data_IF_106094335849
#
_entry.id   IF_106094335849
#
_cell.length_a   1.000
_cell.length_b   1.000
_cell.length_c   1.000
_cell.angle_alpha   90.00
_cell.angle_beta   90.00
_cell.angle_gamma   90.00
#
_symmetry.space_group_name_H-M   'P 1'
#
loop_
_entity.id
_entity.type
_entity.pdbx_description
1 polymer ?
#
# COMPACT_ATOMS: atom_id res chain seq x y z
N UNK A 1 -1.07 -21.66 -11.73
CA UNK A 1 -2.00 -20.63 -12.02
C UNK A 1 -1.17 -19.52 -11.76
N UNK A 2 -1.41 -18.56 -12.53
CA UNK A 2 0.09 -17.51 -12.80
C UNK A 2 -0.96 -16.37 -11.51
N UNK A 3 -0.07 -16.17 -10.33
CA UNK A 3 -0.18 -15.03 -9.59
C UNK A 3 -0.41 -13.71 -10.21
N UNK A 4 -1.68 -13.31 -9.95
CA UNK A 4 -1.80 -12.22 -10.23
C UNK A 4 -1.29 -11.07 -9.04
N UNK A 5 -0.52 -11.77 -7.83
CA UNK A 5 -0.04 -11.07 -7.09
C UNK A 5 0.81 -10.04 -7.01
N UNK A 6 0.86 -9.16 -6.87
CA UNK A 6 1.95 -7.82 -6.46
C UNK A 6 2.59 -7.25 -8.00
N UNK A 7 2.59 -7.62 -9.16
CA UNK A 7 2.94 -7.52 -10.21
C UNK A 7 2.98 -6.01 -10.21
N UNK A 8 1.61 -5.51 -10.06
CA UNK A 8 1.04 -4.36 -10.81
C UNK A 8 1.24 -3.55 -9.25
N UNK A 9 2.10 -3.89 -8.06
CA UNK A 9 1.44 -3.30 -6.66
C UNK A 9 3.43 -2.46 -6.71
N UNK A 10 3.57 -0.88 -6.77
CA UNK A 10 4.75 -0.35 -7.53
C UNK A 10 6.07 0.00 -5.88
N UNK A 11 4.52 -0.05 -5.07
CA UNK A 11 5.58 -0.07 -3.38
C UNK A 11 4.34 -0.27 -2.16
N UNK A 12 5.16 -1.08 -1.23
CA UNK A 12 3.95 -1.47 -0.05
C UNK A 12 4.86 -1.18 1.20
N UNK A 13 3.64 -1.24 2.28
CA UNK A 13 4.02 -0.89 3.42
C UNK A 13 3.61 -1.60 4.57
N UNK A 14 4.18 -2.08 5.57
CA UNK A 14 3.34 -3.17 6.59
C UNK A 14 3.43 -1.96 7.60
N UNK A 15 2.41 -2.18 8.05
CA UNK A 15 1.95 -1.56 9.73
C UNK A 15 1.66 -2.83 11.12
N UNK A 16 2.26 -2.78 11.91
CA UNK A 16 2.17 -3.61 12.74
C UNK A 16 1.19 -3.28 14.12
N UNK A 17 0.14 -3.64 14.40
CA UNK A 17 -0.17 -3.11 15.81
C UNK A 17 -0.73 -4.10 16.42
N UNK A 18 -2.06 -3.29 17.56
CA UNK A 18 -2.31 -4.53 18.35
C UNK A 18 -3.94 -3.76 17.69
N UNK A 19 -5.60 -4.37 17.99
CA UNK A 19 -6.40 -3.94 18.37
C UNK A 19 -6.89 -3.32 19.46
N UNK A 20 -8.05 -2.84 19.75
CA UNK A 20 -8.45 -2.38 21.47
C UNK A 20 -8.82 -3.69 22.37
N UNK A 21 -8.84 -5.15 21.89
CA UNK A 21 -8.56 -6.57 22.27
C UNK A 21 -7.54 -6.82 22.83
N UNK A 22 -6.65 -6.15 22.54
CA UNK A 22 -5.55 -6.30 22.47
C UNK A 22 -4.60 -7.76 21.57
N UNK A 23 -5.51 -7.93 20.76
CA UNK A 23 -5.01 -9.19 19.42
C UNK A 23 -4.18 -8.41 18.37
N UNK A 24 -2.92 -8.84 18.10
CA UNK A 24 -2.15 -8.57 16.63
C UNK A 24 -3.02 -7.80 15.76
N UNK A 25 -2.29 -6.97 15.12
CA UNK A 25 -3.05 -6.11 13.86
C UNK A 25 -2.14 -6.10 13.02
N UNK A 26 -2.35 -6.40 11.81
CA UNK A 26 -1.29 -5.95 10.83
C UNK A 26 -2.38 -5.45 9.74
N UNK A 27 -1.68 -3.83 8.98
CA UNK A 27 -2.68 -3.17 8.23
C UNK A 27 -1.41 -3.45 6.60
N UNK A 28 -1.58 -3.22 5.83
CA UNK A 28 -0.79 -3.98 4.63
C UNK A 28 -1.38 -2.18 3.57
N UNK A 29 -0.37 -0.88 3.37
CA UNK A 29 -1.23 -0.26 2.42
C UNK A 29 -0.08 0.04 1.20
N UNK A 30 -0.47 -0.11 0.06
CA UNK A 30 0.20 -0.07 -1.29
C UNK A 30 -0.07 0.75 -2.55
N UNK A 31 0.94 1.07 -3.05
CA UNK A 31 0.50 2.15 -4.21
C UNK A 31 0.84 1.43 -5.68
N UNK A 32 -0.50 0.87 -6.34
CA UNK A 32 -0.61 0.45 -8.22
C UNK A 32 -0.65 1.19 -9.16
N UNK A 33 -0.35 1.16 -10.14
CA UNK A 33 -0.62 1.17 -11.11
C UNK A 33 -1.16 0.18 -12.21
N UNK A 34 -2.14 1.13 -12.33
CA UNK A 34 -3.42 0.54 -13.25
C UNK A 34 -3.25 0.28 -14.70
N UNK A 35 -4.14 -0.42 -15.70
CA UNK A 35 -3.80 -0.19 -16.82
C UNK A 35 -4.68 1.38 -17.25
N UNK A 36 -4.33 2.04 -18.55
CA UNK A 36 -4.66 3.12 -18.90
C UNK A 36 -3.87 4.52 -17.71
N UNK A 37 -3.28 4.02 -17.17
CA UNK A 37 -2.16 4.96 -16.56
C UNK A 37 -2.72 5.44 -15.29
N UNK A 38 -3.88 4.84 -14.31
CA UNK A 38 -4.52 5.45 -13.17
C UNK A 38 -3.46 4.43 -11.81
N UNK A 39 -3.10 5.80 -10.84
CA UNK A 39 -2.86 5.49 -10.05
C UNK A 39 -3.59 4.99 -9.17
N UNK A 40 -3.34 3.54 -8.12
CA UNK A 40 -4.41 3.20 -6.82
C UNK A 40 -3.63 3.28 -5.64
N UNK A 41 -4.36 3.68 -4.53
CA UNK A 41 -4.05 3.72 -3.46
C UNK A 41 -5.07 2.40 -2.51
N UNK A 42 -4.57 1.36 -1.73
CA UNK A 42 -5.28 0.25 -1.17
C UNK A 42 -4.72 0.40 -0.20
N UNK A 43 -6.02 0.03 1.32
CA UNK A 43 -5.12 -0.35 2.28
C UNK A 43 -6.17 -1.64 2.98
N UNK A 44 -5.46 -2.63 3.97
CA UNK A 44 -6.12 -3.80 3.78
C UNK A 44 -5.76 -4.25 5.31
N UNK A 45 -6.84 -4.42 6.69
CA UNK A 45 -6.50 -4.55 7.65
C UNK A 45 -6.15 -6.54 7.54
N UNK A 46 -5.15 -6.97 8.56
CA UNK A 46 -5.01 -8.40 8.59
C UNK A 46 -5.41 -9.38 7.14
N UNK A 47 -4.51 -8.90 6.63
CA UNK A 47 -4.58 -9.67 5.00
C UNK A 47 -4.78 -11.36 5.05
N UNK A 48 -3.43 -11.57 6.31
CA UNK A 48 -3.93 -13.52 6.34
C UNK A 48 -5.21 -13.50 6.74
N UNK A 49 -6.37 -13.27 6.83
CA UNK A 49 -7.22 -13.58 7.23
C UNK A 49 -8.11 -13.37 5.78
N UNK A 50 -8.21 -13.33 5.29
CA UNK A 50 -8.21 -13.24 3.21
C UNK A 50 -8.64 -14.69 2.51
N UNK A 51 -9.08 -15.19 2.08
CA UNK A 51 -9.39 -16.02 1.77
C UNK A 51 -8.86 -15.83 -0.04
N UNK A 52 -7.95 -14.55 -0.57
CA UNK A 52 -7.67 -14.86 -1.30
C UNK A 52 -6.50 -13.10 -1.41
N UNK A 53 -5.57 -13.05 -1.49
CA UNK A 53 -4.27 -12.13 -1.73
C UNK A 53 -5.17 -10.47 -3.00
N UNK A 54 -6.31 -10.88 -3.45
CA UNK A 54 -6.50 -9.95 -4.73
C UNK A 54 -7.24 -8.74 -4.24
N UNK A 55 -7.08 -7.69 -4.35
CA UNK A 55 -7.91 -6.37 -3.81
C UNK A 55 -8.76 -6.72 -4.21
N UNK A 56 -10.24 -6.30 -2.72
CA UNK A 56 -11.43 -5.69 -3.06
C UNK A 56 -11.66 -4.33 -3.91
N UNK A 57 -12.43 -4.21 -4.17
CA UNK A 57 -13.26 -2.54 -4.51
C UNK A 57 -13.09 -1.56 -3.41
N UNK A 58 -13.61 -1.92 -2.43
CA UNK A 58 -13.47 -0.86 -1.12
C UNK A 58 -12.19 -1.21 -0.30
N UNK A 59 -11.18 -2.04 -0.69
CA UNK A 59 -9.67 -1.45 -0.56
C UNK A 59 -8.94 -0.20 -0.49
N UNK A 60 -9.30 0.24 -1.78
CA UNK A 60 -8.89 1.03 -2.49
C UNK A 60 -9.35 2.79 -2.13
N UNK A 61 -8.34 3.43 -1.52
CA UNK A 61 -8.93 4.59 -0.72
C UNK A 61 -8.70 5.95 -1.60
N UNK A 62 -7.90 5.11 -2.84
CA UNK A 62 -8.03 6.49 -3.85
C UNK A 62 -7.50 5.90 -5.44
N UNK A 63 -8.56 6.76 -6.63
CA UNK A 63 -7.85 6.08 -7.42
C UNK A 63 -8.02 7.51 -8.48
N UNK A 64 -6.46 7.47 -9.22
CA UNK A 64 -6.74 9.50 -9.73
C UNK A 64 -5.59 9.13 -10.56
N UNK A 65 -4.66 9.86 -11.70
CA UNK A 65 -3.87 9.72 -12.81
C UNK A 65 -2.53 10.81 -12.21
N UNK A 66 -2.75 11.78 -11.51
CA UNK A 66 -1.18 12.39 -10.51
C UNK A 66 -0.80 11.48 -9.90
N UNK A 67 0.62 11.30 -9.56
CA UNK A 67 1.29 10.66 -9.04
C UNK A 67 1.55 11.05 -7.40
N UNK A 68 1.48 12.50 -7.44
CA UNK A 68 1.70 13.32 -5.58
C UNK A 68 0.51 12.82 -5.53
N UNK A 69 -0.80 13.02 -5.66
CA UNK A 69 -2.00 12.74 -4.52
C UNK A 69 -1.76 11.43 -4.25
N UNK A 70 -1.71 10.36 -5.42
CA UNK A 70 -1.28 9.00 -5.18
C UNK A 70 -0.66 9.01 -3.82
N UNK A 71 0.89 9.64 -3.76
CA UNK A 71 1.63 9.53 -2.74
C UNK A 71 1.56 10.50 -1.17
N UNK A 72 0.66 11.33 -1.79
CA UNK A 72 -0.21 12.37 -0.28
C UNK A 72 -1.06 11.43 0.37
N UNK A 73 -2.10 10.34 -0.49
CA UNK A 73 -3.21 10.09 0.27
C UNK A 73 -2.44 8.81 0.47
N UNK A 74 -1.26 7.98 0.21
CA UNK A 74 -0.62 6.72 0.91
C UNK A 74 0.18 7.13 1.96
N UNK A 75 0.78 8.54 2.08
CA UNK A 75 1.17 9.27 3.13
C UNK A 75 0.17 9.05 4.59
N UNK A 76 -0.32 10.06 4.00
CA UNK A 76 -1.37 10.36 4.95
C UNK A 76 -1.88 9.39 5.64
N UNK A 77 -2.42 8.20 4.68
CA UNK A 77 -2.90 7.04 5.73
C UNK A 77 -1.47 5.88 6.23
N UNK A 78 -0.63 6.22 6.13
CA UNK A 78 0.56 5.30 6.54
C UNK A 78 0.77 5.83 8.29
N UNK A 79 0.53 7.24 8.13
CA UNK A 79 1.00 7.87 8.94
C UNK A 79 -0.16 7.79 10.13
N UNK A 80 -1.29 8.07 9.42
CA UNK A 80 -2.54 8.23 10.38
C UNK A 80 -2.66 5.91 11.42
N UNK A 81 -2.57 5.25 10.20
CA UNK A 81 -2.14 4.00 10.67
C UNK A 81 -0.96 3.63 11.74
N UNK A 82 0.52 4.48 11.60
CA UNK A 82 1.49 4.22 12.36
C UNK A 82 1.39 5.25 13.75
N UNK A 83 0.73 6.31 13.94
CA UNK A 83 0.17 7.15 14.77
C UNK A 83 -0.42 5.98 15.57
N UNK A 84 -1.74 5.45 15.54
CA UNK A 84 -2.25 4.36 16.44
C UNK A 84 -1.20 3.18 16.41
N UNK A 85 -0.40 2.65 15.90
CA UNK A 85 0.50 2.08 16.78
C UNK A 85 1.36 2.29 17.77
N UNK A 86 2.03 3.63 17.72
CA UNK A 86 2.97 3.80 18.77
C UNK A 86 2.88 4.49 19.97
N UNK A 87 1.28 4.75 19.87
CA UNK A 87 -0.03 4.75 21.22
C UNK A 87 0.63 3.30 21.98
N UNK A 88 0.43 2.44 21.25
CA UNK A 88 0.20 0.89 21.64
C UNK A 88 2.20 0.56 22.27
N UNK A 89 2.77 1.38 22.03
CA UNK A 89 3.87 1.04 22.60
C UNK A 89 5.28 0.28 21.73
N UNK A 90 4.99 0.74 20.23
CA UNK A 90 5.25 -0.26 19.45
C UNK A 90 5.99 1.24 18.39
N UNK A 91 7.34 1.48 18.53
CA UNK A 91 8.13 2.65 17.51
C UNK A 91 8.74 1.71 16.68
N UNK A 92 7.96 1.41 15.52
CA UNK A 92 7.92 0.82 14.53
C UNK A 92 8.09 2.71 13.36
N UNK A 93 9.20 2.82 12.96
CA UNK A 93 9.38 3.85 12.62
C UNK A 93 9.26 3.50 10.76
N UNK A 94 7.92 3.07 10.84
CA UNK A 94 7.23 2.62 9.06
C UNK A 94 8.13 3.78 7.99
N UNK A 95 8.92 3.80 7.36
CA UNK A 95 9.45 4.81 6.02
C UNK A 95 7.96 5.04 4.74
N UNK A 96 8.01 6.65 4.88
CA UNK A 96 7.26 6.70 3.59
C UNK A 96 7.53 6.51 2.57
N UNK A 97 6.65 6.27 1.54
CA UNK A 97 6.49 6.07 0.12
C UNK A 97 7.19 7.90 -0.33
N UNK A 98 8.21 7.12 -1.21
CA UNK A 98 8.38 8.65 -2.22
C UNK A 98 8.61 8.32 -3.66
N UNK A 99 8.75 9.32 -3.90
CA UNK A 99 8.51 9.69 -5.41
C UNK A 99 9.46 8.91 -6.47
N UNK A 100 10.94 8.49 -5.63
CA UNK A 100 12.35 7.64 -6.39
C UNK A 100 11.87 6.04 -6.28
N UNK A 101 11.00 5.90 -5.43
CA UNK A 101 10.86 4.16 -5.34
C UNK A 101 9.79 4.23 -6.39
N UNK A 102 8.87 4.84 -6.70
CA UNK A 102 8.08 4.52 -7.63
C UNK A 102 8.55 4.69 -9.45
N UNK A 103 9.37 5.25 -10.02
CA UNK A 103 9.68 5.89 -10.70
C UNK A 103 10.81 4.60 -11.20
N UNK A 104 11.56 3.88 -10.47
CA UNK A 104 12.46 2.82 -10.97
C UNK A 104 11.80 1.82 -11.52
N UNK A 105 10.58 1.11 -11.10
CA UNK A 105 9.30 0.68 -11.35
C UNK A 105 8.88 1.03 -13.10
N UNK A 106 8.40 2.66 -12.62
CA UNK A 106 7.79 3.30 -13.70
C UNK A 106 8.58 2.94 -15.41
N UNK A 107 9.93 3.06 -14.75
CA UNK A 107 11.19 2.82 -16.38
C UNK A 107 11.06 1.88 -16.60
N UNK A 108 11.08 0.74 -15.75
CA UNK A 108 11.03 -0.52 -16.16
C UNK A 108 9.73 -1.22 -16.99
N UNK A 109 8.42 -0.51 -16.35
CA UNK A 109 7.23 -0.93 -17.09
C UNK A 109 6.73 -0.34 -18.64
N UNK A 110 7.64 0.87 -19.01
CA UNK A 110 7.47 1.83 -20.01
C UNK A 110 9.03 1.10 -20.67
N UNK A 111 10.09 0.80 -20.59
CA UNK A 111 10.55 0.53 -21.47
C UNK A 111 11.87 -0.59 -21.65
N UNK A 112 11.37 -1.31 -20.94
CA UNK A 112 11.88 -2.91 -20.50
C UNK A 112 10.77 -3.53 -21.31
N UNK A 113 9.92 -3.40 -21.69
CA UNK A 113 9.38 -4.21 -22.64
C UNK A 113 9.96 -4.05 -24.27
N UNK A 114 11.42 -4.63 -24.48
CA UNK A 114 11.71 -4.97 -25.59
C UNK A 114 12.06 -6.29 -26.38
#
# INVERSE_FOLDING_TARGET
MRRRSSADRFAEREVRGFDDAGAPERILIWIERRTGGMWAVGRVVNPEYRPSDEPKRHDYLFEGYELDDALEQANATLEDDAVVSEADGRLEKVKPFTRNELLQPLERWFFGRR
#
